data_IF_654977708369
#
_entry.id   IF_654977708369
#
_cell.length_a   1.000
_cell.length_b   1.000
_cell.length_c   1.000
_cell.angle_alpha   90.00
_cell.angle_beta   90.00
_cell.angle_gamma   90.00
#
_symmetry.space_group_name_H-M   'P 1'
#
loop_
_entity.id
_entity.type
_entity.pdbx_description
1 polymer ?
#
# COMPACT_ATOMS: atom_id res chain seq x y z
N UNK A 1 -2.95 -10.60 36.34
CA UNK A 1 -4.69 -10.78 36.19
C UNK A 1 -4.66 -10.11 34.63
N UNK A 2 -4.98 -10.53 33.29
CA UNK A 2 -5.84 -12.14 33.25
C UNK A 2 -5.23 -12.22 31.95
N UNK A 3 -4.85 -13.68 32.33
CA UNK A 3 -3.92 -14.81 30.70
C UNK A 3 -5.32 -15.02 29.76
N UNK A 4 -5.92 -13.90 28.87
CA UNK A 4 -7.24 -14.52 27.92
C UNK A 4 -7.04 -13.69 26.76
N UNK A 5 -6.29 -13.48 26.43
CA UNK A 5 -5.18 -12.76 24.74
C UNK A 5 -5.27 -13.98 24.00
N UNK A 6 -5.66 -15.04 24.73
CA UNK A 6 -5.57 -16.46 23.35
C UNK A 6 -7.00 -15.90 22.74
N UNK A 7 -6.85 -15.23 21.55
CA UNK A 7 -7.66 -15.52 20.05
C UNK A 7 -8.26 -16.95 20.01
N UNK A 8 -9.57 -16.65 20.56
CA UNK A 8 -10.21 -17.61 20.29
C UNK A 8 -10.51 -17.44 18.31
N UNK A 9 -9.23 -18.09 17.50
CA UNK A 9 -9.82 -18.14 16.14
C UNK A 9 -10.80 -19.34 16.04
N UNK A 10 -12.27 -18.85 15.80
CA UNK A 10 -13.18 -19.47 15.48
C UNK A 10 -12.80 -20.59 14.37
N UNK A 11 -12.59 -21.82 14.64
CA UNK A 11 -12.73 -22.93 13.95
C UNK A 11 -13.23 -22.87 12.30
N UNK A 12 -14.61 -22.44 12.46
CA UNK A 12 -15.19 -21.32 10.95
C UNK A 12 -14.92 -20.76 10.81
N UNK A 13 -13.46 -19.66 11.32
CA UNK A 13 -12.53 -19.23 10.22
C UNK A 13 -11.65 -19.51 9.40
N UNK A 14 -11.12 -20.50 9.89
CA UNK A 14 -10.44 -21.61 9.44
C UNK A 14 -11.23 -22.46 8.33
N UNK A 15 -12.00 -22.68 8.53
CA UNK A 15 -13.39 -23.29 7.58
C UNK A 15 -13.39 -21.97 6.22
N UNK A 16 -14.24 -21.18 6.97
CA UNK A 16 -14.77 -19.95 5.63
C UNK A 16 -12.94 -19.58 4.88
N UNK A 17 -11.84 -19.69 5.42
CA UNK A 17 -10.68 -19.58 4.39
C UNK A 17 -10.16 -20.70 3.64
N UNK A 18 -10.81 -21.75 3.89
CA UNK A 18 -10.42 -23.23 3.28
C UNK A 18 -11.38 -23.01 2.18
N UNK A 19 -12.56 -22.62 2.39
CA UNK A 19 -13.85 -22.56 1.44
C UNK A 19 -13.43 -21.96 0.45
N UNK A 20 -12.67 -20.27 0.66
CA UNK A 20 -12.00 -19.59 -0.03
C UNK A 20 -10.74 -19.79 -1.07
N UNK A 21 -9.84 -20.57 -0.27
CA UNK A 21 -9.44 -21.35 -0.90
C UNK A 21 -9.35 -22.14 -2.16
N UNK A 22 -10.42 -23.09 -1.83
CA UNK A 22 -11.41 -23.89 -2.73
C UNK A 22 -11.44 -23.17 -3.91
N UNK A 23 -12.37 -22.20 -3.60
CA UNK A 23 -13.29 -21.39 -4.38
C UNK A 23 -12.24 -20.62 -6.05
N UNK A 24 -10.73 -19.88 -5.09
CA UNK A 24 -9.98 -19.46 -5.90
C UNK A 24 -9.39 -20.77 -6.87
N UNK A 25 -8.98 -22.16 -6.29
CA UNK A 25 -8.68 -23.35 -7.21
C UNK A 25 -9.47 -23.47 -8.11
N UNK A 26 -10.51 -23.74 -7.55
CA UNK A 26 -12.17 -23.80 -8.43
C UNK A 26 -11.50 -22.59 -9.98
N UNK A 27 -11.66 -21.71 -9.44
CA UNK A 27 -11.76 -20.45 -10.58
C UNK A 27 -10.37 -20.64 -11.51
N UNK A 28 -9.42 -20.73 -11.05
CA UNK A 28 -8.11 -21.46 -11.38
C UNK A 28 -8.47 -22.31 -12.80
N UNK A 29 -8.70 -23.38 -11.96
CA UNK A 29 -9.03 -24.93 -12.71
C UNK A 29 -9.83 -24.34 -13.73
N UNK A 30 -10.75 -23.66 -13.56
CA UNK A 30 -12.15 -23.13 -14.50
C UNK A 30 -11.26 -22.73 -15.36
N UNK A 31 -11.26 -21.47 -15.29
CA UNK A 31 -10.28 -20.48 -15.92
C UNK A 31 -9.68 -21.14 -17.14
N UNK A 32 -8.44 -22.20 -16.98
CA UNK A 32 -7.75 -22.78 -17.47
C UNK A 32 -8.35 -24.57 -18.66
N UNK A 33 -9.47 -24.41 -17.63
CA UNK A 33 -10.35 -25.63 -18.68
C UNK A 33 -11.29 -25.13 -19.80
N UNK A 34 -12.04 -23.88 -19.15
CA UNK A 34 -12.56 -22.88 -20.47
C UNK A 34 -11.80 -21.91 -21.51
N UNK A 35 -10.33 -22.56 -21.15
CA UNK A 35 -9.27 -21.56 -22.67
C UNK A 35 -9.76 -21.42 -23.79
N UNK A 36 -10.43 -22.15 -24.27
CA UNK A 36 -10.90 -22.40 -25.95
C UNK A 36 -12.73 -21.77 -25.80
N UNK A 37 -13.22 -21.32 -24.75
CA UNK A 37 -14.87 -20.53 -24.81
C UNK A 37 -13.90 -18.73 -25.36
N UNK A 38 -15.07 -17.76 -25.40
CA UNK A 38 -15.11 -16.59 -25.91
C UNK A 38 -14.88 -15.81 -24.42
N UNK A 39 -14.17 -14.87 -24.29
CA UNK A 39 -13.69 -14.12 -23.25
C UNK A 39 -14.90 -13.64 -22.43
N UNK A 40 -15.59 -13.09 -22.64
CA UNK A 40 -16.33 -12.54 -22.29
C UNK A 40 -16.88 -13.66 -20.90
N UNK A 41 -17.33 -14.70 -21.50
CA UNK A 41 -18.11 -16.05 -20.35
C UNK A 41 -17.21 -16.15 -19.15
N UNK A 42 -15.50 -16.66 -19.65
CA UNK A 42 -14.71 -16.72 -18.64
C UNK A 42 -14.62 -15.90 -17.29
N UNK A 43 -14.76 -14.59 -17.72
CA UNK A 43 -14.46 -12.97 -17.16
C UNK A 43 -15.33 -12.80 -16.32
N UNK A 44 -16.69 -13.09 -16.74
CA UNK A 44 -18.38 -12.63 -15.95
C UNK A 44 -18.15 -13.75 -15.20
N UNK A 45 -17.63 -15.36 -15.36
CA UNK A 45 -17.46 -16.35 -14.89
C UNK A 45 -16.86 -16.42 -13.06
N UNK A 46 -15.28 -15.53 -13.59
CA UNK A 46 -14.48 -15.57 -12.63
C UNK A 46 -14.78 -14.16 -12.22
N UNK A 47 -15.57 -13.33 -11.86
CA UNK A 47 -16.08 -12.11 -11.50
C UNK A 47 -17.18 -12.29 -10.83
N UNK A 48 -18.00 -13.64 -11.18
CA UNK A 48 -18.84 -13.84 -10.11
C UNK A 48 -18.14 -14.58 -8.71
N UNK A 49 -17.38 -15.46 -9.09
CA UNK A 49 -16.37 -16.59 -7.85
C UNK A 49 -15.80 -15.35 -7.25
N UNK A 50 -15.01 -14.34 -7.80
CA UNK A 50 -14.14 -13.50 -7.02
C UNK A 50 -15.41 -12.78 -6.49
N UNK A 51 -16.15 -12.10 -6.40
CA UNK A 51 -17.66 -11.29 -5.91
C UNK A 51 -18.34 -12.81 -4.52
N UNK A 52 -18.15 -13.82 -4.74
CA UNK A 52 -18.36 -15.15 -4.00
C UNK A 52 -17.49 -15.06 -2.93
N UNK A 53 -16.44 -15.16 -2.84
CA UNK A 53 -15.39 -15.50 -2.50
C UNK A 53 -15.00 -14.15 -1.54
N UNK A 54 -14.70 -12.94 -1.87
CA UNK A 54 -14.65 -11.61 -1.41
C UNK A 54 -15.71 -11.30 -0.22
N UNK A 55 -16.87 -11.88 -0.36
CA UNK A 55 -18.20 -11.67 0.07
C UNK A 55 -18.10 -12.59 1.35
N UNK A 56 -17.86 -13.94 1.20
CA UNK A 56 -17.40 -14.77 2.22
C UNK A 56 -16.36 -14.41 3.18
N UNK A 57 -15.05 -13.51 2.43
CA UNK A 57 -13.92 -13.17 2.99
C UNK A 57 -14.18 -11.99 4.16
N UNK A 58 -15.48 -11.19 3.79
CA UNK A 58 -15.64 -9.40 4.34
C UNK A 58 -16.08 -10.39 5.82
N UNK A 59 -17.13 -11.78 5.21
CA UNK A 59 -17.72 -12.43 6.55
C UNK A 59 -16.99 -12.75 7.94
N UNK A 60 -15.42 -12.75 7.81
CA UNK A 60 -14.70 -13.61 8.72
C UNK A 60 -14.55 -12.56 9.94
N UNK A 61 -13.59 -12.42 10.64
CA UNK A 61 -13.26 -11.75 11.73
C UNK A 61 -12.31 -11.08 11.60
N UNK A 62 -11.39 -11.47 10.67
CA UNK A 62 -10.33 -10.28 10.31
C UNK A 62 -11.07 -9.61 9.18
N UNK A 63 -11.85 -10.12 8.54
CA UNK A 63 -12.67 -9.21 6.97
C UNK A 63 -13.40 -7.65 7.93
N UNK A 64 -13.87 -8.12 9.05
CA UNK A 64 -14.80 -7.47 9.77
C UNK A 64 -13.80 -6.22 10.67
N UNK A 65 -12.92 -7.15 11.54
CA UNK A 65 -11.53 -6.09 11.80
C UNK A 65 -11.20 -4.91 10.72
N UNK A 66 -10.85 -5.60 9.63
CA UNK A 66 -10.38 -4.24 8.19
C UNK A 66 -11.73 -3.71 7.91
N UNK A 67 -12.34 -3.90 8.24
CA UNK A 67 -13.92 -2.85 7.47
C UNK A 67 -14.16 -1.54 8.57
N UNK A 68 -14.29 -1.78 10.05
CA UNK A 68 -13.58 -1.26 11.09
C UNK A 68 -12.25 -0.18 10.93
N UNK A 69 -11.41 -0.75 10.54
CA UNK A 69 -10.11 -0.30 10.69
C UNK A 69 -10.47 0.91 9.14
N UNK A 70 -11.04 0.50 8.82
CA UNK A 70 -11.16 1.11 7.41
C UNK A 70 -11.44 2.53 7.68
N UNK A 71 -13.09 2.12 8.39
CA UNK A 71 -13.95 2.96 8.69
C UNK A 71 -13.21 4.17 9.47
N UNK A 72 -12.29 4.00 10.67
CA UNK A 72 -11.62 4.11 11.32
C UNK A 72 -10.39 5.61 11.00
N UNK A 73 -10.02 4.63 9.89
CA UNK A 73 -8.97 5.34 8.97
C UNK A 73 -9.66 6.94 7.87
N UNK A 74 -10.93 6.41 7.47
CA UNK A 74 -11.30 7.14 6.84
C UNK A 74 -11.63 8.75 7.94
N UNK A 75 -12.51 8.12 8.65
CA UNK A 75 -12.55 9.34 9.99
C UNK A 75 -11.30 9.77 10.30
N UNK A 76 -10.24 9.30 10.29
CA UNK A 76 -8.79 9.83 10.31
C UNK A 76 -8.09 10.57 9.46
N UNK A 77 -8.38 9.99 8.18
CA UNK A 77 -8.08 10.96 6.87
C UNK A 77 -8.64 12.71 6.91
N UNK A 78 -10.09 12.54 7.80
CA UNK A 78 -10.71 14.24 7.53
C UNK A 78 -10.24 14.89 8.66
N UNK A 79 -9.74 14.45 9.52
CA UNK A 79 -8.53 15.17 10.54
C UNK A 79 -7.12 15.54 10.13
N UNK A 80 -6.90 14.88 8.91
CA UNK A 80 -5.74 15.36 8.07
C UNK A 80 -6.44 17.12 7.76
N UNK A 81 -5.68 18.16 8.21
CA UNK A 81 -5.91 19.85 7.54
C UNK A 81 -5.23 19.32 6.75
N UNK A 82 -5.33 19.18 5.38
CA UNK A 82 -4.39 19.35 3.90
C UNK A 82 -3.36 20.57 4.05
N UNK A 83 -2.44 20.83 3.36
CA UNK A 83 -1.99 22.48 3.53
C UNK A 83 -2.53 22.94 2.48
N UNK A 84 -2.14 24.19 3.28
CA UNK A 84 -2.88 25.41 1.94
C UNK A 84 -2.14 25.41 0.85
N UNK A 85 -2.40 25.70 -0.62
CA UNK A 85 -1.01 25.62 -1.55
C UNK A 85 0.08 26.97 -1.52
N UNK A 86 -0.75 28.44 -0.57
CA UNK A 86 0.47 29.08 0.34
C UNK A 86 1.34 28.26 1.41
N UNK A 87 1.18 27.43 2.05
CA UNK A 87 1.84 27.21 2.97
C UNK A 87 2.46 26.14 2.51
N UNK A 88 2.43 25.16 1.14
CA UNK A 88 3.09 24.29 0.63
C UNK A 88 4.13 25.03 -0.49
N UNK A 89 3.92 26.12 -0.94
CA UNK A 89 4.45 27.35 -1.49
C UNK A 89 6.05 27.92 -0.75
N UNK A 90 5.47 28.00 0.47
CA UNK A 90 6.43 28.73 1.55
C UNK A 90 7.34 27.59 1.72
N UNK A 91 6.97 26.51 2.83
CA UNK A 91 8.18 25.70 2.60
C UNK A 91 8.89 25.06 1.85
N UNK A 92 8.43 24.66 0.61
CA UNK A 92 8.96 24.78 -0.60
C UNK A 92 10.39 25.32 -0.92
N UNK A 93 10.25 26.67 -1.27
CA UNK A 93 10.52 27.86 -1.20
C UNK A 93 11.79 27.84 -0.20
N UNK A 94 11.51 27.58 1.52
CA UNK A 94 12.64 27.12 2.39
C UNK A 94 13.45 26.18 2.14
N UNK A 95 13.20 25.26 1.70
CA UNK A 95 14.05 23.73 1.83
C UNK A 95 14.57 24.14 0.25
N UNK A 96 14.36 25.12 -1.21
CA UNK A 96 14.96 25.56 -2.43
C UNK A 96 16.04 26.71 -1.72
N UNK A 97 15.77 27.54 -0.61
CA UNK A 97 16.63 28.14 -0.24
C UNK A 97 18.18 27.61 0.38
N UNK A 98 17.77 26.72 1.90
CA UNK A 98 18.57 25.68 2.64
C UNK A 98 19.25 24.71 1.29
N UNK A 99 18.97 24.26 0.46
CA UNK A 99 19.70 23.43 -0.72
C UNK A 99 20.45 24.49 -1.67
N UNK A 100 20.03 25.71 -1.97
CA UNK A 100 21.10 26.34 -2.61
C UNK A 100 22.21 26.68 -1.82
N UNK A 101 21.95 27.43 -0.84
CA UNK A 101 22.48 27.61 0.34
C UNK A 101 23.99 27.05 0.41
N UNK A 102 23.66 24.76 0.61
CA UNK A 102 24.32 24.14 0.58
C UNK A 102 25.36 23.76 -0.53
N UNK A 103 24.23 24.09 -1.64
CA UNK A 103 25.03 23.50 -3.55
C UNK A 103 26.30 24.45 -3.16
N UNK A 104 26.16 26.06 -2.85
CA UNK A 104 27.22 27.06 -3.14
C UNK A 104 28.09 26.95 -2.29
N UNK A 105 27.76 26.26 -0.73
CA UNK A 105 29.21 26.26 -0.36
C UNK A 105 30.06 24.63 -0.17
N UNK A 106 29.25 23.72 -0.34
CA UNK A 106 29.88 22.72 -1.34
C UNK A 106 30.75 22.74 -2.58
N UNK A 107 30.30 23.36 -3.80
CA UNK A 107 30.80 24.07 -4.99
C UNK A 107 32.11 24.84 -4.39
N UNK A 108 31.60 25.76 -3.83
CA UNK A 108 33.33 26.81 -3.47
C UNK A 108 34.02 25.47 -2.68
N UNK A 109 33.66 25.07 -1.86
CA UNK A 109 34.86 24.39 -1.09
C UNK A 109 35.07 23.14 -1.84
N UNK A 110 34.87 22.53 -2.71
CA UNK A 110 35.45 21.56 -4.21
C UNK A 110 36.03 22.18 -5.07
N UNK A 111 35.59 23.67 -5.61
CA UNK A 111 36.80 24.45 -6.11
C UNK A 111 38.02 24.93 -5.59
N UNK A 112 37.94 25.43 -4.56
CA UNK A 112 38.88 25.56 -3.72
C UNK A 112 40.22 24.14 -3.78
N UNK A 113 39.63 22.94 -3.39
CA UNK A 113 40.21 21.85 -2.65
C UNK A 113 41.03 21.57 -4.28
N UNK A 114 39.95 21.39 -5.32
CA UNK A 114 40.49 21.04 -6.99
C UNK A 114 41.65 22.03 -7.35
N UNK A 115 41.30 23.46 -6.80
CA UNK A 115 42.22 24.30 -7.31
C UNK A 115 43.88 24.05 -6.28
N UNK A 116 43.63 23.74 -5.44
CA UNK A 116 44.97 23.37 -4.44
C UNK A 116 45.77 21.98 -4.84
N UNK A 117 44.64 21.18 -5.10
CA UNK A 117 45.37 19.58 -5.56
C UNK A 117 46.21 19.74 -7.19
N UNK A 118 45.72 20.85 -7.93
CA UNK A 118 46.01 21.71 -9.50
C UNK A 118 47.05 21.83 -9.19
N UNK A 119 47.64 23.32 -8.15
CA UNK A 119 48.51 23.11 -7.81
C UNK A 119 49.91 22.66 -7.10
N UNK A 120 49.52 21.30 -6.42
CA UNK A 120 50.43 20.32 -6.24
C UNK A 120 50.98 19.22 -7.22
N UNK A 121 49.99 18.75 -7.79
CA UNK A 121 50.00 17.98 -9.14
C UNK A 121 50.50 18.23 -10.34
N UNK A 122 50.17 19.74 -10.69
CA UNK A 122 50.64 20.18 -11.60
C UNK A 122 52.35 20.75 -11.51
#
# INVERSE_FOLDING_TARGET
>A
MNAKVEAKESRLDLLKWLVVAVLVVVAVVANQYYSAQPIFYRVLGILVMAAVAGFIALQTVKGRAFFTLAKEARAEIRKVVWPSRQETTQTTLIVVAVVLVMALVLWGLDSLLGWLVSMIVG
#
